data_IF_537863378661
#
_entry.id   IF_537863378661
#
_cell.length_a   1.000
_cell.length_b   1.000
_cell.length_c   1.000
_cell.angle_alpha   90.00
_cell.angle_beta   90.00
_cell.angle_gamma   90.00
#
_symmetry.space_group_name_H-M   'P 1'
#
loop_
_entity.id
_entity.type
_entity.pdbx_description
1 polymer ?
#
# COMPACT_ATOMS: atom_id res chain seq x y z
N UNK A 1 8.42 1.16 6.34
CA UNK A 1 8.21 -0.27 6.44
C UNK A 1 8.49 -1.34 6.49
N UNK A 2 10.10 -1.37 5.63
CA UNK A 2 11.27 -2.75 5.54
C UNK A 2 11.70 -2.97 7.14
N UNK A 3 11.87 -2.32 8.06
CA UNK A 3 11.85 -2.18 9.13
C UNK A 3 11.04 -3.25 10.12
N UNK A 4 10.28 -2.86 9.79
CA UNK A 4 8.87 -3.61 10.21
C UNK A 4 8.76 -5.23 9.51
N UNK A 5 8.83 -4.98 8.45
CA UNK A 5 8.84 -6.38 7.09
C UNK A 5 9.91 -7.40 7.99
N UNK A 6 11.29 -6.43 8.07
CA UNK A 6 12.60 -7.43 8.77
C UNK A 6 12.00 -8.34 10.26
N UNK A 7 10.92 -7.10 10.98
CA UNK A 7 10.71 -7.92 12.36
C UNK A 7 9.78 -8.78 12.55
N UNK A 8 9.47 -8.70 11.22
CA UNK A 8 8.14 -10.06 10.89
C UNK A 8 8.12 -11.53 9.83
N UNK A 9 8.98 -10.63 9.11
CA UNK A 9 9.85 -12.10 8.52
C UNK A 9 10.26 -13.38 9.05
N UNK A 10 9.26 -14.06 8.56
CA UNK A 10 9.03 -15.72 8.94
C UNK A 10 8.03 -16.10 10.16
N UNK A 11 7.46 -14.99 10.89
CA UNK A 11 6.39 -15.03 12.18
C UNK A 11 5.20 -15.25 12.02
N UNK A 12 5.28 -14.38 10.61
CA UNK A 12 3.28 -14.36 9.84
C UNK A 12 3.38 -15.34 8.66
N UNK A 13 2.09 -15.55 8.18
CA UNK A 13 1.75 -16.04 6.83
C UNK A 13 1.97 -15.08 5.69
N UNK A 14 1.34 -13.79 6.64
CA UNK A 14 0.83 -12.56 5.42
C UNK A 14 1.44 -11.60 6.29
N UNK A 15 1.42 -10.20 5.16
CA UNK A 15 2.18 -9.14 5.99
C UNK A 15 1.00 -8.24 5.22
N UNK A 16 0.08 -7.48 5.83
CA UNK A 16 -0.50 -5.91 5.16
C UNK A 16 -0.49 -4.54 5.39
N UNK A 17 -0.04 -4.14 4.46
CA UNK A 17 0.29 -2.37 5.03
C UNK A 17 -0.85 -1.96 5.25
N UNK A 18 -1.01 -0.75 5.94
CA UNK A 18 -2.33 0.39 6.19
C UNK A 18 -1.39 1.50 5.93
N UNK A 19 -1.46 2.59 4.93
CA UNK A 19 -0.60 3.59 4.45
C UNK A 19 -1.75 4.74 4.55
N UNK A 20 -1.87 5.59 5.47
CA UNK A 20 -2.28 6.66 5.15
C UNK A 20 -1.55 8.06 3.61
N UNK A 21 -1.55 7.05 2.53
CA UNK A 21 -0.69 7.66 0.95
C UNK A 21 -1.26 6.95 -0.07
N UNK A 22 -1.55 7.83 -1.52
CA UNK A 22 -1.96 7.82 -2.05
C UNK A 22 -1.45 6.31 -3.29
N UNK A 23 -2.55 5.91 -4.34
CA UNK A 23 -1.71 5.00 -4.90
C UNK A 23 -0.41 5.34 -5.35
N UNK A 24 -0.47 6.68 -6.02
CA UNK A 24 0.39 7.16 -7.23
C UNK A 24 0.99 8.37 -5.93
N UNK A 25 2.29 8.73 -6.45
CA UNK A 25 3.39 9.62 -5.75
C UNK A 25 2.53 11.24 -5.91
N UNK A 26 2.01 11.58 -4.58
CA UNK A 26 2.23 13.08 -4.56
C UNK A 26 2.75 14.22 -4.85
N UNK A 27 2.44 14.94 -5.76
CA UNK A 27 2.88 15.75 -6.60
C UNK A 27 4.26 15.60 -7.37
N UNK A 28 4.08 14.26 -7.63
CA UNK A 28 5.21 13.57 -8.42
C UNK A 28 6.33 13.20 -7.93
N UNK A 29 6.93 13.43 -6.42
CA UNK A 29 7.41 13.25 -5.09
C UNK A 29 7.54 12.11 -5.11
N UNK A 30 8.85 11.46 -5.52
CA UNK A 30 9.11 9.79 -5.40
C UNK A 30 8.90 9.55 -3.58
N UNK A 31 8.53 8.44 -3.67
CA UNK A 31 8.24 7.73 -2.33
C UNK A 31 7.61 8.46 -1.40
N UNK A 32 6.33 8.94 -2.10
CA UNK A 32 4.67 9.77 -1.33
C UNK A 32 3.52 8.63 -1.56
N UNK A 33 3.83 7.92 -2.83
CA UNK A 33 2.94 6.94 -3.39
C UNK A 33 3.04 5.38 -2.69
N UNK A 34 1.79 4.85 -2.49
CA UNK A 34 2.25 3.15 -2.12
C UNK A 34 2.63 2.32 -3.26
N UNK A 35 2.85 2.77 -4.74
CA UNK A 35 2.89 2.08 -5.49
C UNK A 35 5.00 1.94 -5.77
N UNK A 36 5.14 2.83 -4.80
CA UNK A 36 6.97 3.12 -4.46
C UNK A 36 7.29 1.81 -3.44
N UNK A 37 6.21 2.45 -2.46
CA UNK A 37 6.35 1.15 -1.34
C UNK A 37 6.02 -0.51 -1.82
N UNK A 38 5.10 -0.41 -2.78
CA UNK A 38 5.21 -2.47 -3.33
C UNK A 38 6.10 -2.73 -4.25
N UNK A 39 6.75 -2.09 -4.99
CA UNK A 39 7.78 -2.01 -6.05
C UNK A 39 8.96 -2.73 -4.67
N UNK A 40 9.51 -1.39 -3.55
CA UNK A 40 10.41 -1.62 -2.56
C UNK A 40 10.34 -2.81 -1.54
N UNK A 41 8.61 -3.03 -1.34
CA UNK A 41 8.54 -4.50 -0.41
C UNK A 41 7.79 -5.00 -1.34
N UNK A 42 8.19 -5.65 -1.63
CA UNK A 42 7.12 -7.20 -2.45
C UNK A 42 7.06 -8.13 -1.51
N UNK A 43 7.44 -8.44 -0.01
CA UNK A 43 7.16 -9.14 0.37
C UNK A 43 5.82 -8.89 1.58
N UNK A 44 4.73 -8.02 1.04
CA UNK A 44 3.62 -7.20 1.79
C UNK A 44 2.68 -7.88 0.54
N UNK A 45 1.68 -9.01 1.13
CA UNK A 45 0.44 -9.31 0.43
C UNK A 45 -0.38 -8.34 -0.49
N UNK A 46 -0.54 -7.13 0.74
CA UNK A 46 -1.60 -6.26 -0.03
C UNK A 46 -0.77 -5.22 1.31
N UNK A 47 -1.86 -3.65 0.21
CA UNK A 47 -2.09 -2.55 0.84
C UNK A 47 -3.36 -1.84 1.19
N UNK A 48 -3.68 -1.48 1.76
CA UNK A 48 -4.85 -0.44 2.19
C UNK A 48 -4.67 1.13 1.95
N UNK A 49 -4.61 1.32 1.17
CA UNK A 49 -3.99 2.88 0.60
C UNK A 49 -5.20 3.68 1.41
N UNK A 50 -5.13 5.33 0.97
CA UNK A 50 -5.41 6.69 1.63
C UNK A 50 -5.14 7.42 1.20
N UNK A 51 -5.33 9.12 1.87
CA UNK A 51 -5.43 10.04 1.27
C UNK A 51 -5.73 10.85 0.37
N UNK A 52 -5.80 10.06 -0.88
CA UNK A 52 -6.17 10.38 -2.32
C UNK A 52 -8.02 10.59 -2.11
N UNK A 53 -8.45 10.39 -1.41
CA UNK A 53 -9.88 9.88 -1.48
C UNK A 53 -10.10 9.59 -2.51
N UNK A 54 -9.76 8.82 -3.70
CA UNK A 54 -10.07 7.53 -4.41
C UNK A 54 -10.74 6.38 -4.43
N UNK A 55 -11.80 5.87 -5.34
CA UNK A 55 -12.21 4.76 -5.62
C UNK A 55 -11.12 4.01 -6.07
N UNK A 56 -9.92 3.01 -5.28
CA UNK A 56 -9.40 1.99 -5.88
C UNK A 56 -9.65 0.67 -5.75
N UNK A 57 -10.74 0.03 -6.56
CA UNK A 57 -11.37 -1.11 -5.97
C UNK A 57 -9.95 -2.33 -6.02
N UNK A 58 -8.89 -2.06 -6.99
CA UNK A 58 -8.01 -3.33 -7.06
C UNK A 58 -7.25 -2.89 -8.07
N UNK A 59 -6.01 -2.35 -7.53
CA UNK A 59 -4.18 -2.46 -8.26
C UNK A 59 -3.72 -3.74 -7.62
N UNK A 60 -3.00 -3.93 -8.83
CA UNK A 60 -1.73 -5.12 -8.34
C UNK A 60 -0.09 -4.58 -9.33
N UNK A 61 0.76 -4.19 -7.99
CA UNK A 61 2.04 -3.43 -8.49
C UNK A 61 3.02 -4.71 -7.53
N UNK A 62 3.81 -5.09 -8.75
CA UNK A 62 4.60 -6.29 -8.04
C UNK A 62 4.56 -7.26 -7.12
N UNK A 63 2.92 -7.89 -7.93
CA UNK A 63 2.20 -8.62 -6.89
C UNK A 63 1.86 -8.39 -5.59
N UNK A 64 2.17 -7.41 -5.11
CA UNK A 64 0.84 -6.69 -4.04
C UNK A 64 -0.37 -6.23 -4.56
N UNK A 65 -1.72 -6.55 -3.72
CA UNK A 65 -3.02 -5.98 -3.89
C UNK A 65 -2.97 -4.35 -3.39
N UNK A 66 -3.52 -3.59 -4.05
CA UNK A 66 -3.49 -2.61 -3.71
C UNK A 66 -5.07 -1.97 -3.68
N UNK A 67 -5.63 -1.53 -2.11
CA UNK A 67 -7.19 -1.01 -2.82
C UNK A 67 -7.23 0.27 -2.12
N UNK A 68 -8.09 1.08 -2.25
CA UNK A 68 -8.62 2.90 -1.36
C UNK A 68 -9.91 2.81 -1.28
N UNK A 69 -10.87 2.79 -0.63
CA UNK A 69 -12.26 2.73 0.20
C UNK A 69 -12.37 4.36 -0.52
N UNK A 70 -12.29 5.28 -1.19
CA UNK A 70 -12.85 6.30 -1.82
C UNK A 70 -12.86 7.61 0.14
N UNK A 71 -13.79 8.27 -0.02
CA UNK A 71 -14.03 8.65 1.39
C UNK A 71 -15.73 9.08 1.86
N UNK A 72 -15.33 8.96 3.10
CA UNK A 72 -16.75 9.07 3.98
C UNK A 72 -17.42 7.46 4.35
N UNK A 73 -16.76 6.68 4.29
CA UNK A 73 -17.46 5.89 4.44
C UNK A 73 -18.42 5.13 3.36
N UNK A 74 -18.33 5.20 1.92
CA UNK A 74 -19.43 5.29 0.70
C UNK A 74 -19.39 4.04 0.17
N UNK A 75 -18.32 3.47 0.85
CA UNK A 75 -17.52 1.84 0.08
C UNK A 75 -17.18 1.27 1.50
#
# INVERSE_FOLDING_TARGET
TKKAIKELEGKVDVMVGVMHMGLENENGIPGTGVQDIANACPELSAIFAAHMHKLVKKEVVNGVIITEPDKYGTH
#
